data_IF_251957060843
#
_entry.id   IF_251957060843
#
_cell.length_a   1.000
_cell.length_b   1.000
_cell.length_c   1.000
_cell.angle_alpha   90.00
_cell.angle_beta   90.00
_cell.angle_gamma   90.00
#
_symmetry.space_group_name_H-M   'P 1'
#
loop_
_entity.id
_entity.type
_entity.pdbx_description
1 polymer ?
#
# COMPACT_ATOMS: atom_id res chain seq x y z
N UNK A 1 8.26 -30.89 -16.16
CA UNK A 1 8.59 -30.75 -15.13
C UNK A 1 7.78 -30.52 -14.13
N UNK A 2 7.72 -30.39 -12.65
CA UNK A 2 6.45 -30.26 -11.99
C UNK A 2 6.61 -28.79 -11.63
N UNK A 3 6.07 -28.30 -11.51
CA UNK A 3 5.79 -26.61 -11.49
C UNK A 3 6.31 -26.37 -9.45
N UNK A 4 7.35 -26.03 -9.38
CA UNK A 4 7.92 -25.87 -7.99
C UNK A 4 7.01 -25.10 -7.31
N UNK A 5 6.19 -25.77 -6.57
CA UNK A 5 5.34 -24.89 -5.02
C UNK A 5 5.34 -24.19 -4.85
N UNK A 6 5.15 -23.09 -4.43
CA UNK A 6 5.40 -21.57 -3.22
C UNK A 6 4.34 -21.90 -2.27
N UNK A 7 3.92 -21.40 -1.36
CA UNK A 7 3.33 -21.12 -0.17
C UNK A 7 3.38 -19.71 0.11
N UNK A 8 2.46 -19.18 -0.47
CA UNK A 8 2.39 -17.53 0.04
C UNK A 8 1.18 -16.83 0.49
N UNK A 9 1.91 -16.54 2.06
CA UNK A 9 0.74 -16.29 3.26
C UNK A 9 0.59 -14.85 3.39
N UNK A 10 -0.66 -14.39 3.82
CA UNK A 10 -1.10 -12.75 3.65
C UNK A 10 -2.63 -12.88 4.05
N UNK A 11 -3.03 -12.29 5.07
CA UNK A 11 -4.61 -12.18 5.04
C UNK A 11 -5.15 -10.60 4.20
N UNK A 12 -4.10 -10.04 3.31
CA UNK A 12 -4.28 -9.12 2.67
C UNK A 12 -4.68 -10.28 1.37
N UNK A 13 -6.08 -9.93 0.94
CA UNK A 13 -6.19 -10.46 -0.50
C UNK A 13 -7.52 -10.39 -0.91
N UNK A 14 -7.88 -10.00 -2.08
CA UNK A 14 -9.05 -10.24 -2.88
C UNK A 14 -10.05 -11.01 -2.03
N UNK A 15 -11.42 -10.82 -1.85
CA UNK A 15 -12.29 -9.70 -1.53
C UNK A 15 -11.65 -8.48 -1.13
N UNK A 16 -10.86 -8.18 0.06
CA UNK A 16 -10.70 -7.50 0.72
C UNK A 16 -10.26 -6.28 -0.34
N UNK A 17 -10.80 -4.99 -0.47
CA UNK A 17 -10.15 -3.66 -1.19
C UNK A 17 -8.96 -2.90 -0.33
N UNK A 18 -7.97 -3.41 -0.77
CA UNK A 18 -7.05 -2.78 0.08
C UNK A 18 -5.75 -2.38 -0.89
N UNK A 19 -4.88 -1.46 -0.85
CA UNK A 19 -3.88 -1.78 -1.71
C UNK A 19 -2.47 -3.10 -1.32
N UNK A 20 -2.38 -3.24 -0.17
CA UNK A 20 -1.51 -4.57 -0.19
C UNK A 20 -2.09 -6.10 -0.43
N UNK A 21 -3.75 -6.06 -0.59
CA UNK A 21 -4.23 -6.92 -1.43
C UNK A 21 -4.31 -6.85 -2.66
N UNK A 22 -4.45 -5.80 -3.42
CA UNK A 22 -4.32 -5.56 -4.57
C UNK A 22 -2.36 -5.87 -5.19
N UNK A 23 -1.89 -5.29 -4.57
CA UNK A 23 -0.25 -5.73 -4.62
C UNK A 23 -0.39 -7.23 -4.45
N UNK A 24 -0.60 -8.12 -3.50
CA UNK A 24 -0.60 -9.24 -3.30
C UNK A 24 -1.11 -10.22 -4.45
N UNK A 25 -2.23 -10.09 -5.17
CA UNK A 25 -3.28 -10.07 -5.64
C UNK A 25 -1.78 -10.44 -7.42
N UNK A 26 -1.37 -9.19 -7.85
CA UNK A 26 -0.37 -9.25 -8.69
C UNK A 26 0.39 -9.71 -8.59
N UNK A 27 1.03 -9.80 -7.23
CA UNK A 27 2.52 -10.62 -7.12
C UNK A 27 2.37 -12.39 -7.08
N UNK A 28 1.21 -12.25 -6.17
CA UNK A 28 0.80 -14.26 -6.62
C UNK A 28 0.27 -14.55 -8.11
N UNK A 29 0.18 -13.41 -9.19
CA UNK A 29 -0.39 -13.82 -10.56
C UNK A 29 0.86 -13.36 -11.49
N UNK A 30 1.63 -12.88 -11.23
CA UNK A 30 2.88 -12.95 -11.97
C UNK A 30 3.72 -14.03 -11.55
N UNK A 31 4.24 -14.46 -10.34
CA UNK A 31 4.72 -15.42 -9.90
C UNK A 31 4.12 -16.98 -10.74
N UNK A 32 3.08 -16.82 -10.64
CA UNK A 32 2.01 -17.80 -11.42
C UNK A 32 2.76 -18.08 -13.21
N UNK A 33 2.33 -16.88 -13.43
CA UNK A 33 3.24 -16.50 -14.77
C UNK A 33 4.16 -16.70 -14.99
N UNK A 34 5.17 -16.82 -14.16
CA UNK A 34 6.58 -17.48 -14.41
C UNK A 34 6.96 -18.78 -14.03
N UNK A 35 5.59 -19.71 -14.01
CA UNK A 35 6.11 -21.04 -14.72
C UNK A 35 5.44 -21.70 -12.50
N UNK A 36 5.02 -20.57 -11.70
CA UNK A 36 5.39 -21.23 -9.86
C UNK A 36 4.17 -21.93 -10.60
N UNK A 37 3.82 -22.83 -8.98
CA UNK A 37 2.60 -23.43 -8.71
C UNK A 37 2.13 -22.39 -7.54
N UNK A 38 1.74 -21.16 -7.11
CA UNK A 38 1.16 -20.45 -6.27
C UNK A 38 0.28 -20.87 -4.94
N UNK A 39 0.04 -21.44 -4.10
CA UNK A 39 -0.76 -21.40 -2.94
C UNK A 39 -0.88 -20.30 -2.23
N UNK A 40 -2.10 -19.46 -2.03
CA UNK A 40 -2.06 -18.89 -1.17
C UNK A 40 -2.87 -18.66 0.04
N UNK A 41 -2.76 -18.67 0.91
CA UNK A 41 -2.95 -18.44 2.71
C UNK A 41 -3.47 -17.41 2.91
N UNK A 42 -4.75 -17.45 2.35
CA UNK A 42 -5.18 -15.72 3.41
C UNK A 42 -6.77 -15.89 4.39
N UNK A 43 -6.68 -14.83 4.61
CA UNK A 43 -8.31 -14.44 5.27
C UNK A 43 -9.67 -14.63 4.68
N UNK A 44 -10.51 -14.89 5.34
CA UNK A 44 -12.18 -15.22 4.72
C UNK A 44 -12.51 -14.00 5.16
N UNK A 45 -12.70 -13.11 4.73
CA UNK A 45 -13.39 -11.17 4.70
C UNK A 45 -14.96 -11.61 4.56
N UNK A 46 -15.55 -11.15 5.67
CA UNK A 46 -17.15 -11.33 5.56
C UNK A 46 -17.64 -9.77 4.46
N UNK A 47 -18.44 -10.77 3.59
CA UNK A 47 -19.30 -9.48 2.69
C UNK A 47 -19.68 -7.55 3.67
N UNK A 48 -20.28 -8.03 4.76
CA UNK A 48 -20.56 -6.91 5.50
C UNK A 48 -19.00 -5.91 5.92
N UNK A 49 -18.22 -5.92 5.45
CA UNK A 49 -16.84 -5.09 5.72
C UNK A 49 -17.00 -4.07 4.99
N UNK A 50 -16.44 -3.56 5.45
CA UNK A 50 -16.63 -1.54 4.95
C UNK A 50 -15.59 -2.22 3.43
N UNK A 51 -14.69 -2.74 3.41
CA UNK A 51 -13.83 -2.39 1.99
C UNK A 51 -13.61 -3.94 1.41
N UNK A 52 -15.11 -4.80 1.66
CA UNK A 52 -15.43 -5.92 0.76
C UNK A 52 -15.88 -5.50 -0.63
N UNK A 53 -15.13 -6.05 -1.49
CA UNK A 53 -15.14 -5.69 -2.77
C UNK A 53 -15.36 -6.98 -3.64
N UNK A 54 -16.70 -7.39 -4.58
CA UNK A 54 -16.48 -8.08 -5.51
C UNK A 54 -15.93 -7.55 -6.84
N UNK A 55 -15.60 -8.45 -8.14
CA UNK A 55 -14.62 -8.21 -8.67
C UNK A 55 -13.29 -7.07 -9.01
N UNK A 56 -12.46 -8.30 -8.68
CA UNK A 56 -10.72 -7.66 -8.94
C UNK A 56 -10.27 -8.34 -9.98
N UNK A 57 -9.89 -7.56 -10.98
CA UNK A 57 -9.12 -7.63 -12.38
C UNK A 57 -7.94 -8.95 -12.20
N UNK A 58 -7.34 -8.99 -10.72
CA UNK A 58 -6.37 -9.17 -10.11
C UNK A 58 -6.78 -10.71 -9.62
N UNK A 59 -7.91 -11.11 -10.09
CA UNK A 59 -8.38 -12.79 -9.55
C UNK A 59 -8.68 -13.64 -10.81
N UNK A 60 -8.07 -13.23 -12.41
CA UNK A 60 -8.32 -14.03 -13.26
C UNK A 60 -7.29 -15.05 -13.84
N UNK A 61 -5.91 -14.93 -12.74
CA UNK A 61 -5.37 -15.99 -13.15
C UNK A 61 -5.47 -17.19 -12.02
N UNK A 62 -4.84 -18.39 -12.56
CA UNK A 62 -4.78 -19.75 -11.88
C UNK A 62 -3.84 -20.00 -10.64
N UNK A 63 -4.42 -19.39 -9.75
CA UNK A 63 -3.87 -19.32 -7.97
C UNK A 63 -4.84 -19.80 -7.21
N UNK A 64 -4.34 -21.27 -6.04
CA UNK A 64 -5.05 -21.69 -5.38
C UNK A 64 -5.04 -21.02 -4.36
N UNK A 65 -6.36 -20.83 -3.82
CA UNK A 65 -6.67 -19.63 -2.64
C UNK A 65 -7.43 -20.42 -1.43
N UNK A 66 -7.07 -20.65 -0.20
CA UNK A 66 -7.22 -21.24 1.08
C UNK A 66 -7.70 -19.98 1.76
N UNK A 67 -8.73 -20.17 2.29
CA UNK A 67 -9.01 -19.13 3.54
C UNK A 67 -9.32 -19.36 4.54
N UNK A 68 -9.12 -19.02 5.64
CA UNK A 68 -9.52 -18.94 7.20
C UNK A 68 -10.13 -18.03 7.83
N UNK A 69 -10.85 -18.57 8.69
CA UNK A 69 -11.53 -16.86 9.48
C UNK A 69 -10.44 -16.08 9.84
N UNK A 70 -10.62 -14.89 9.93
CA UNK A 70 -10.46 -13.56 10.44
C UNK A 70 -10.32 -13.96 12.06
N UNK A 71 -10.84 -14.67 13.28
CA UNK A 71 -10.37 -14.82 14.22
C UNK A 71 -11.01 -13.62 15.02
N UNK A 72 -10.24 -12.66 15.91
CA UNK A 72 -10.82 -12.05 17.19
C UNK A 72 -10.90 -10.54 15.66
N UNK A 73 -10.74 -10.39 14.47
CA UNK A 73 -10.73 -9.25 13.87
C UNK A 73 -12.17 -9.08 13.54
N UNK A 74 -12.98 -9.99 13.38
CA UNK A 74 -14.31 -9.89 13.61
C UNK A 74 -15.20 -8.94 14.37
N UNK A 75 -14.63 -8.36 15.54
CA UNK A 75 -14.68 -7.54 16.62
C UNK A 75 -14.80 -6.08 16.01
N UNK A 76 -13.20 -6.23 15.22
CA UNK A 76 -12.96 -4.80 14.95
C UNK A 76 -12.78 -4.11 13.91
N UNK A 77 -13.25 -4.81 12.83
CA UNK A 77 -13.45 -4.28 11.38
C UNK A 77 -14.98 -3.43 11.49
N UNK A 78 -14.85 -2.34 10.40
CA UNK A 78 -16.19 -1.30 10.44
C UNK A 78 -16.40 -2.12 9.09
N UNK A 79 -18.28 -2.40 10.00
CA UNK A 79 -18.77 -2.63 8.67
C UNK A 79 -19.72 -1.81 7.79
N UNK A 80 -20.18 -2.07 6.72
CA UNK A 80 -21.20 -1.23 5.39
C UNK A 80 -22.29 -1.43 6.32
N UNK A 81 -22.59 0.23 5.98
CA UNK A 81 -24.13 0.48 6.22
C UNK A 81 -24.86 0.38 5.69
N UNK A 82 -25.64 -1.23 6.23
CA UNK A 82 -26.76 -1.12 4.71
C UNK A 82 -28.12 -0.45 5.45
N UNK A 83 -28.66 0.01 4.47
CA UNK A 83 -29.57 0.61 3.95
C UNK A 83 -31.02 1.32 5.65
N UNK A 84 -30.94 2.00 6.17
CA UNK A 84 -32.68 2.51 6.47
C UNK A 84 -32.82 1.91 8.18
N UNK A 85 -32.62 2.18 8.70
CA UNK A 85 -33.25 2.30 10.32
C UNK A 85 -31.98 2.77 11.01
N UNK A 86 -32.47 4.26 11.58
CA UNK A 86 -31.23 4.94 12.89
C UNK A 86 -32.12 4.56 14.01
N UNK A 87 -31.99 2.78 14.16
CA UNK A 87 -31.86 2.19 15.35
C UNK A 87 -30.46 1.84 15.48
N UNK A 88 -30.01 2.74 16.57
CA UNK A 88 -29.07 2.06 17.80
C UNK A 88 -29.07 0.77 18.22
N UNK A 89 -28.80 -0.34 17.01
CA UNK A 89 -28.62 -1.49 17.53
C UNK A 89 -27.32 -1.67 18.72
N UNK A 90 -27.56 -1.20 19.95
CA UNK A 90 -26.70 -1.51 20.74
C UNK A 90 -26.34 -2.54 20.32
N UNK A 91 -24.72 -2.73 19.83
CA UNK A 91 -24.33 -3.88 19.63
C UNK A 91 -23.97 -4.09 21.31
N UNK A 92 -24.14 -5.57 21.66
CA UNK A 92 -23.98 -6.00 23.00
C UNK A 92 -22.36 -6.39 22.62
N UNK A 93 -21.38 -4.96 22.26
CA UNK A 93 -19.68 -5.71 22.81
C UNK A 93 -18.99 -4.54 23.31
N UNK A 94 -17.84 -5.32 23.42
CA UNK A 94 -17.04 -4.17 24.41
C UNK A 94 -17.14 -3.18 24.73
N UNK A 95 -16.93 -2.22 26.07
CA UNK A 95 -16.43 -1.07 25.97
C UNK A 95 -15.38 -0.39 25.01
N UNK A 96 -15.57 1.07 24.36
CA UNK A 96 -14.24 1.31 23.37
C UNK A 96 -13.15 1.17 24.08
N UNK A 97 -12.88 1.29 25.39
CA UNK A 97 -12.04 1.43 26.21
C UNK A 97 -11.16 -0.28 26.63
N UNK A 98 -12.26 -1.26 26.54
CA UNK A 98 -12.01 -2.53 26.27
C UNK A 98 -11.72 -3.01 25.12
N UNK A 99 -12.37 -2.85 24.02
CA UNK A 99 -11.51 -2.77 22.75
C UNK A 99 -10.52 -2.32 22.39
N UNK A 100 -9.87 -1.06 22.62
CA UNK A 100 -8.54 -0.73 22.78
C UNK A 100 -7.56 -1.64 23.65
N UNK A 101 -8.07 -1.97 24.57
CA UNK A 101 -6.77 -2.85 25.89
C UNK A 101 -6.81 -4.31 24.94
N UNK A 102 -7.76 -4.77 24.21
CA UNK A 102 -7.98 -6.25 23.59
C UNK A 102 -6.64 -6.08 22.39
N UNK A 103 -7.04 -4.66 21.59
CA UNK A 103 -5.99 -4.46 20.26
C UNK A 103 -4.69 -4.43 20.93
N UNK A 104 -4.55 -3.17 22.28
CA UNK A 104 -3.02 -3.12 22.74
C UNK A 104 -2.30 -3.92 23.27
N UNK A 105 -3.02 -4.91 23.55
CA UNK A 105 -2.30 -5.95 24.75
C UNK A 105 -2.53 -7.96 24.58
N UNK A 106 -3.38 -7.42 23.45
CA UNK A 106 -3.94 -9.35 23.07
C UNK A 106 -3.80 -9.48 22.04
N UNK A 107 -3.96 -8.54 20.76
CA UNK A 107 -4.37 -8.76 19.15
C UNK A 107 -2.18 -8.17 19.21
N UNK A 108 -1.37 -8.80 19.63
CA UNK A 108 -0.03 -8.81 19.36
C UNK A 108 0.63 -9.56 18.34
N UNK A 109 1.38 -8.77 17.19
CA UNK A 109 1.52 -7.74 16.85
C UNK A 109 0.24 -6.91 16.16
N UNK A 110 -0.76 -7.63 16.23
CA UNK A 110 -1.62 -7.18 15.51
C UNK A 110 -3.01 -7.48 14.94
N UNK A 111 -4.24 -6.82 14.65
CA UNK A 111 -5.33 -7.59 14.86
C UNK A 111 -5.84 -8.92 14.49
N UNK A 112 -4.23 -9.62 13.54
CA UNK A 112 -4.77 -10.83 12.79
C UNK A 112 -3.99 -11.70 13.53
N UNK A 113 -3.34 -11.43 14.60
CA UNK A 113 -2.84 -12.49 15.52
C UNK A 113 -3.28 -13.75 15.70
N UNK A 114 -4.79 -13.79 15.96
CA UNK A 114 -5.83 -14.99 16.05
C UNK A 114 -5.89 -15.43 14.57
N UNK A 115 -6.12 -14.94 13.84
CA UNK A 115 -6.14 -15.33 12.35
C UNK A 115 -4.90 -16.53 12.03
N UNK A 116 -3.32 -15.71 12.48
CA UNK A 116 -2.29 -16.37 11.91
C UNK A 116 -2.19 -17.64 13.13
N UNK A 117 -2.66 -17.82 13.75
CA UNK A 117 -2.66 -18.82 14.64
C UNK A 117 -3.86 -20.03 14.28
N UNK A 118 -4.99 -19.20 14.11
CA UNK A 118 -5.69 -20.36 13.42
C UNK A 118 -5.48 -21.06 12.40
N UNK A 119 -4.81 -20.31 11.14
CA UNK A 119 -3.91 -20.25 10.17
C UNK A 119 -3.44 -21.84 10.03
N UNK A 120 -2.76 -21.89 11.04
CA UNK A 120 -1.44 -22.94 11.29
C UNK A 120 -1.90 -24.54 10.85
N UNK A 121 -3.56 -24.93 11.13
CA UNK A 121 -4.12 -25.88 10.79
C UNK A 121 -4.14 -26.25 8.96
N UNK A 122 -5.02 -25.13 8.70
CA UNK A 122 -4.93 -24.60 7.02
C UNK A 122 -3.42 -25.27 6.46
N UNK A 123 -2.54 -24.24 7.12
CA UNK A 123 -0.99 -24.14 6.87
C UNK A 123 -0.65 -25.92 6.63
N UNK A 124 -0.78 -26.29 7.50
CA UNK A 124 0.04 -27.76 7.76
C UNK A 124 -0.98 -28.56 6.61
N UNK A 125 -1.88 -28.82 6.45
CA UNK A 125 -3.34 -29.18 5.35
C UNK A 125 -2.56 -29.17 3.78
N UNK A 126 -1.89 -27.90 3.41
CA UNK A 126 -1.30 -27.21 1.87
C UNK A 126 0.25 -27.90 2.34
N UNK A 127 0.65 -27.90 3.38
CA UNK A 127 1.80 -28.46 3.46
C UNK A 127 1.83 -30.38 3.16
N UNK A 128 0.61 -31.00 3.66
CA UNK A 128 0.70 -32.17 2.87
C UNK A 128 -0.33 -32.44 1.81
N UNK A 129 -0.67 -31.34 1.13
CA UNK A 129 -1.51 -31.55 -0.22
C UNK A 129 -0.33 -31.28 -1.66
N UNK A 130 0.48 -30.16 -1.02
CA UNK A 130 1.25 -29.71 -2.32
C UNK A 130 2.51 -29.43 -1.92
N UNK A 131 3.46 -29.78 -0.51
CA UNK A 131 4.68 -30.10 -0.18
C UNK A 131 5.02 -29.02 -0.72
N UNK A 132 4.79 -27.64 -0.47
CA UNK A 132 5.67 -26.78 -0.82
C UNK A 132 7.20 -25.94 -0.45
N UNK A 133 8.29 -26.13 -1.02
CA UNK A 133 9.73 -25.76 -0.53
C UNK A 133 9.85 -24.40 -0.02
N UNK A 134 9.01 -23.48 -0.59
CA UNK A 134 8.99 -22.05 -0.70
C UNK A 134 8.12 -21.81 0.08
N UNK A 135 8.16 -21.10 1.27
CA UNK A 135 7.18 -19.89 1.81
C UNK A 135 7.38 -18.15 2.28
N UNK A 136 6.43 -17.78 1.20
CA UNK A 136 6.88 -16.26 1.67
C UNK A 136 5.60 -15.92 2.36
N UNK A 137 5.95 -15.56 3.79
CA UNK A 137 5.17 -14.31 4.32
C UNK A 137 5.40 -13.12 3.79
N UNK A 138 4.00 -12.41 3.65
CA UNK A 138 4.22 -10.69 3.38
C UNK A 138 3.74 -9.97 4.50
N UNK A 139 4.29 -8.98 5.02
CA UNK A 139 3.47 -8.12 5.68
C UNK A 139 2.43 -7.15 5.67
N UNK A 140 1.68 -6.71 6.29
CA UNK A 140 1.09 -5.79 5.88
C UNK A 140 -0.33 -6.24 6.64
N UNK A 141 -0.12 -7.18 7.64
CA UNK A 141 0.15 -7.03 8.62
C UNK A 141 1.24 -8.03 9.23
N UNK A 142 1.93 -7.69 10.26
CA UNK A 142 2.91 -8.33 10.51
C UNK A 142 2.80 -9.93 11.49
N UNK A 143 1.67 -10.53 11.99
CA UNK A 143 1.38 -11.55 12.63
C UNK A 143 1.37 -12.69 11.36
N UNK A 144 1.60 -12.75 10.14
CA UNK A 144 1.83 -13.58 9.32
C UNK A 144 3.34 -14.39 9.76
N UNK A 145 4.20 -13.19 10.43
CA UNK A 145 5.58 -13.80 9.88
C UNK A 145 5.70 -14.94 11.35
N UNK A 146 4.68 -15.03 12.41
CA UNK A 146 4.55 -15.62 13.63
C UNK A 146 4.22 -16.85 13.39
N UNK A 147 2.96 -16.92 11.95
CA UNK A 147 3.05 -18.24 11.21
C UNK A 147 4.26 -19.31 10.44
N UNK A 148 4.83 -18.08 10.05
CA UNK A 148 5.99 -18.54 8.49
C UNK A 148 7.22 -18.74 9.90
N UNK A 149 7.44 -18.48 11.17
CA UNK A 149 8.46 -19.43 12.36
C UNK A 149 7.55 -20.58 12.85
N UNK A 150 6.47 -20.72 13.20
CA UNK A 150 5.59 -21.90 13.11
C UNK A 150 5.77 -23.27 12.40
N UNK A 151 6.00 -22.50 11.33
CA UNK A 151 5.96 -23.72 9.94
C UNK A 151 7.43 -23.53 9.68
N UNK A 152 8.16 -22.96 9.98
CA UNK A 152 9.34 -23.44 9.65
C UNK A 152 10.22 -24.07 10.54
N UNK A 153 9.75 -24.09 12.01
CA UNK A 153 9.75 -25.19 12.95
C UNK A 153 9.16 -26.62 13.12
N UNK A 154 8.43 -26.48 12.28
CA UNK A 154 7.67 -27.63 12.00
C UNK A 154 7.94 -28.33 10.66
N UNK A 155 8.51 -27.69 9.54
CA UNK A 155 9.25 -28.00 8.49
C UNK A 155 10.50 -27.37 8.75
N UNK A 156 11.57 -27.51 8.89
CA UNK A 156 12.94 -26.94 8.95
C UNK A 156 13.53 -26.90 7.23
N UNK A 157 13.10 -27.37 6.46
CA UNK A 157 13.55 -27.96 4.96
C UNK A 157 13.03 -26.42 3.97
N UNK A 158 11.72 -25.69 4.85
CA UNK A 158 11.44 -24.78 4.01
C UNK A 158 12.21 -23.92 3.52
N UNK A 159 12.68 -23.00 2.57
CA UNK A 159 12.92 -21.83 2.54
C UNK A 159 11.81 -20.72 2.65
N UNK A 160 12.33 -19.89 3.88
CA UNK A 160 11.00 -19.24 4.51
C UNK A 160 11.30 -17.82 4.15
N UNK A 161 10.90 -16.93 3.15
CA UNK A 161 11.36 -15.59 2.25
C UNK A 161 10.25 -14.74 3.81
N UNK A 162 10.82 -13.88 4.28
CA UNK A 162 10.19 -12.54 5.01
C UNK A 162 10.04 -11.66 4.51
N UNK A 163 8.89 -10.97 3.76
CA UNK A 163 8.94 -9.70 3.42
C UNK A 163 8.10 -8.66 3.86
N UNK A 164 9.34 -7.79 3.90
CA UNK A 164 8.51 -6.54 5.42
C UNK A 164 8.36 -5.25 4.08
N UNK A 165 6.62 -5.42 4.15
CA UNK A 165 6.34 -4.01 3.56
C UNK A 165 6.84 -2.88 4.54
N UNK A 166 5.96 -2.59 5.89
CA UNK A 166 6.42 -1.56 6.74
C UNK A 166 7.07 -1.99 7.58
N UNK A 167 8.03 -1.12 8.23
CA UNK A 167 8.86 -1.90 9.57
C UNK A 167 7.92 -2.38 10.64
N UNK A 168 8.25 -3.67 11.56
CA UNK A 168 7.20 -4.29 12.30
C UNK A 168 7.39 -3.25 14.19
N UNK A 169 8.35 -3.96 14.63
CA UNK A 169 8.97 -3.02 16.19
C UNK A 169 9.51 -1.88 15.94
N UNK A 170 10.26 -1.57 14.55
CA UNK A 170 10.68 -0.70 14.09
C UNK A 170 9.94 0.98 13.68
N UNK A 171 8.65 0.82 13.65
CA UNK A 171 7.24 1.62 12.88
C UNK A 171 7.39 2.86 14.05
N UNK A 172 7.86 3.90 13.33
CA UNK A 172 7.61 5.13 13.98
C UNK A 172 6.24 5.55 15.05
N UNK A 173 5.46 5.17 14.75
CA UNK A 173 4.24 5.11 15.30
C UNK A 173 3.47 4.31 16.64
N UNK A 174 4.70 3.55 16.37
CA UNK A 174 4.31 2.07 18.07
C UNK A 174 4.77 3.19 19.18
N UNK A 175 3.74 2.87 20.23
CA UNK A 175 4.16 3.14 21.52
C UNK A 175 5.05 2.73 22.42
N UNK A 176 5.84 3.67 23.50
CA UNK A 176 7.22 2.47 23.62
C UNK A 176 6.62 1.64 24.44
N UNK A 177 6.06 1.22 25.20
CA UNK A 177 5.46 -0.50 26.02
C UNK A 177 5.10 -1.07 24.61
N UNK A 178 4.56 -0.52 23.66
CA UNK A 178 4.07 -2.01 22.36
C UNK A 178 5.27 -1.90 21.86
N UNK A 179 6.48 -0.98 21.74
CA UNK A 179 7.23 -0.90 21.11
C UNK A 179 8.53 -2.44 21.55
N UNK A 180 8.40 -1.99 22.85
CA UNK A 180 9.13 -3.14 23.56
C UNK A 180 8.92 -4.41 23.27
N UNK A 181 7.52 -4.83 24.16
CA UNK A 181 7.06 -6.09 23.47
C UNK A 181 7.06 -6.84 21.98
N UNK A 182 6.87 -5.98 20.81
CA UNK A 182 6.82 -6.71 19.78
C UNK A 182 8.49 -6.50 19.27
N UNK A 183 9.34 -5.46 20.10
CA UNK A 183 10.82 -5.99 19.91
C UNK A 183 11.23 -7.09 20.11
N UNK A 184 11.33 -7.30 20.93
CA UNK A 184 11.52 -9.00 22.00
C UNK A 184 10.62 -10.07 20.48
N UNK A 185 9.42 -10.15 20.44
CA UNK A 185 8.27 -10.82 19.55
C UNK A 185 9.18 -10.84 18.14
N UNK A 186 9.56 -9.94 17.57
CA UNK A 186 10.24 -9.41 16.05
C UNK A 186 11.51 -10.10 16.53
N UNK A 187 12.29 -10.34 17.30
CA UNK A 187 13.52 -10.34 17.27
C UNK A 187 13.80 -11.70 17.25
N UNK A 188 12.75 -12.77 18.17
CA UNK A 188 12.62 -14.55 17.95
C UNK A 188 12.28 -14.99 16.68
N UNK A 189 11.53 -14.17 16.18
CA UNK A 189 10.82 -14.42 15.02
C UNK A 189 11.47 -14.10 13.67
N UNK A 190 12.49 -13.02 13.44
CA UNK A 190 13.18 -12.38 12.64
C UNK A 190 14.63 -13.64 11.70
N UNK A 191 15.45 -14.27 13.20
CA UNK A 191 16.46 -15.05 13.12
C UNK A 191 16.25 -16.53 12.35
N UNK A 192 14.92 -16.83 12.41
CA UNK A 192 14.14 -17.94 11.65
C UNK A 192 14.27 -17.77 9.96
N UNK A 193 14.03 -16.66 9.25
CA UNK A 193 14.07 -16.53 8.17
C UNK A 193 15.17 -16.78 7.18
N UNK A 194 15.25 -17.48 5.90
CA UNK A 194 16.34 -17.95 5.47
C UNK A 194 16.72 -16.21 4.08
N UNK A 195 15.93 -15.60 3.85
CA UNK A 195 15.64 -14.52 3.26
C UNK A 195 14.79 -13.23 4.18
N UNK A 196 15.48 -12.24 3.35
CA UNK A 196 15.16 -10.86 4.02
C UNK A 196 13.94 -10.20 2.79
N UNK A 197 13.24 -9.41 2.85
CA UNK A 197 12.99 -8.51 1.66
C UNK A 197 12.32 -7.44 2.84
N UNK A 198 13.08 -6.50 1.72
CA UNK A 198 12.18 -4.76 2.68
C UNK A 198 11.68 -4.05 1.07
N UNK A 199 11.09 -2.97 1.56
CA UNK A 199 10.50 -2.07 0.42
C UNK A 199 11.71 -1.09 0.18
N UNK A 200 12.20 -0.82 1.10
CA UNK A 200 13.79 0.27 0.41
C UNK A 200 14.84 0.05 1.42
N UNK A 201 16.19 0.38 0.62
CA UNK A 201 17.55 0.22 1.20
C UNK A 201 17.76 0.94 2.64
N UNK A 202 16.72 2.21 2.76
CA UNK A 202 16.81 2.53 4.25
C UNK A 202 15.83 1.72 5.55
N UNK A 203 15.03 0.57 4.88
CA UNK A 203 14.48 -0.43 6.01
C UNK A 203 15.50 -1.27 6.10
N UNK A 204 15.87 -1.55 5.18
CA UNK A 204 16.65 -2.84 4.93
C UNK A 204 18.04 -2.54 5.47
N UNK A 205 18.48 -1.62 5.51
CA UNK A 205 19.79 -1.28 6.30
C UNK A 205 19.58 -1.10 7.76
N UNK A 206 18.38 -0.22 8.18
CA UNK A 206 18.35 -0.21 9.84
C UNK A 206 17.90 -1.24 10.08
N UNK A 207 17.10 -2.45 9.17
CA UNK A 207 17.09 -3.95 9.93
C UNK A 207 18.60 -4.49 10.04
N UNK A 208 19.22 -4.60 9.33
CA UNK A 208 20.82 -5.19 9.24
C UNK A 208 21.33 -4.49 10.52
N UNK A 209 21.33 -3.42 10.97
CA UNK A 209 21.75 -2.74 11.65
C UNK A 209 21.37 -2.93 13.29
N UNK A 210 19.84 -3.28 13.58
CA UNK A 210 19.59 -3.22 14.43
C UNK A 210 19.07 -4.61 14.96
N UNK A 211 19.02 -5.73 13.87
CA UNK A 211 18.89 -6.91 14.04
C UNK A 211 20.24 -7.34 13.76
N UNK A 212 20.89 -7.65 13.17
CA UNK A 212 22.33 -7.94 13.12
C UNK A 212 22.21 -9.02 11.49
N UNK A 213 20.96 -8.74 11.05
CA UNK A 213 20.76 -9.65 9.70
C UNK A 213 22.13 -9.27 8.53
N UNK A 214 22.76 -10.37 8.21
CA UNK A 214 23.64 -10.05 6.92
C UNK A 214 22.91 -9.54 5.43
N UNK A 215 23.73 -8.46 5.15
CA UNK A 215 22.96 -8.07 3.82
C UNK A 215 23.34 -8.84 2.77
N UNK A 216 23.88 -9.68 2.90
CA UNK A 216 24.07 -10.98 1.15
C UNK A 216 22.61 -11.90 1.50
N UNK A 217 21.93 -12.02 2.97
CA UNK A 217 20.96 -12.45 3.07
C UNK A 217 19.79 -11.65 2.86
N UNK A 218 19.59 -10.42 2.21
CA UNK A 218 18.80 -9.46 2.44
C UNK A 218 18.44 -8.93 0.62
N UNK A 219 17.46 -8.56 0.17
CA UNK A 219 17.14 -8.01 -0.84
C UNK A 219 16.13 -7.18 -0.86
N UNK A 220 16.09 -6.08 -1.48
CA UNK A 220 15.10 -4.70 -1.54
C UNK A 220 14.11 -5.41 -2.97
N UNK A 221 12.89 -4.70 -2.82
CA UNK A 221 11.71 -5.26 -3.75
C UNK A 221 11.00 -4.14 -3.75
N UNK A 222 10.69 -3.06 -4.36
CA UNK A 222 9.58 -2.08 -4.20
C UNK A 222 8.15 -2.97 -4.74
N UNK A 223 6.81 -1.83 -4.68
CA UNK A 223 6.16 -2.31 -5.21
C UNK A 223 6.07 -2.27 -6.73
N UNK A 224 5.19 -2.44 -7.63
CA UNK A 224 4.94 -2.30 -9.22
C UNK A 224 3.43 -2.15 -9.59
N UNK A 225 3.31 -1.32 -10.56
CA UNK A 225 1.90 -1.44 -11.74
C UNK A 225 1.81 -2.60 -12.25
N UNK A 226 0.67 -2.95 -12.70
CA UNK A 226 0.14 -3.67 -13.53
C UNK A 226 -0.86 -2.44 -14.91
N UNK A 227 0.08 -3.02 -16.29
CA UNK A 227 0.28 -1.84 -16.91
C UNK A 227 -1.13 -2.19 -17.55
N UNK A 228 -1.74 -3.59 -17.62
CA UNK A 228 -2.90 -3.67 -18.24
C UNK A 228 -4.14 -2.93 -17.63
N UNK A 229 -4.07 -2.09 -16.25
CA UNK A 229 -4.73 -1.52 -15.83
C UNK A 229 -5.61 -0.27 -17.07
N UNK A 230 -3.70 0.56 -17.17
CA UNK A 230 -4.26 1.47 -18.00
C UNK A 230 -4.93 1.54 -19.47
N UNK A 231 -4.94 0.20 -20.14
CA UNK A 231 -5.66 -0.21 -20.77
C UNK A 231 -7.01 0.08 -21.13
N UNK A 232 -7.56 0.17 -19.93
CA UNK A 232 -9.07 0.26 -19.66
C UNK A 232 -9.70 1.20 -19.94
N UNK A 233 -10.93 1.83 -20.75
CA UNK A 233 -11.20 2.55 -21.06
C UNK A 233 -11.80 3.43 -19.73
N UNK A 234 -11.86 4.80 -20.57
CA UNK A 234 -11.87 5.36 -18.71
C UNK A 234 -13.35 6.13 -18.57
N UNK A 235 -13.83 5.66 -17.36
CA UNK A 235 -15.31 5.24 -17.03
C UNK A 235 -15.05 7.04 -16.35
N UNK A 236 -14.08 8.05 -15.53
CA UNK A 236 -14.07 8.98 -15.49
C UNK A 236 -13.97 10.11 -16.30
N UNK A 237 -14.19 11.20 -16.49
CA UNK A 237 -14.84 12.60 -17.62
C UNK A 237 -14.16 13.85 -16.46
N UNK A 238 -13.04 14.45 -16.78
CA UNK A 238 -13.20 15.57 -15.83
C UNK A 238 -12.78 16.65 -16.77
N UNK A 239 -13.21 17.80 -16.01
CA UNK A 239 -13.50 18.73 -16.73
C UNK A 239 -12.64 19.94 -17.36
N UNK A 240 -12.86 19.85 -18.63
CA UNK A 240 -11.87 20.26 -19.72
C UNK A 240 -11.63 21.57 -19.91
N UNK A 241 -11.59 22.61 -19.41
CA UNK A 241 -11.89 23.36 -19.47
C UNK A 241 -10.63 24.70 -18.60
N UNK A 242 -9.95 23.26 -17.28
CA UNK A 242 -9.28 23.98 -16.63
C UNK A 242 -8.08 23.22 -16.48
N UNK A 243 -6.91 23.02 -15.95
CA UNK A 243 -5.63 22.39 -15.71
C UNK A 243 -6.43 21.55 -14.29
N UNK A 244 -6.03 19.82 -14.66
CA UNK A 244 -6.66 19.15 -13.64
C UNK A 244 -5.26 18.68 -12.52
N UNK A 245 -5.37 18.80 -11.52
CA UNK A 245 -4.47 18.32 -10.71
C UNK A 245 -5.37 17.50 -9.67
N UNK A 246 -4.41 16.23 -9.70
CA UNK A 246 -4.71 14.89 -9.29
C UNK A 246 -4.50 14.12 -7.70
N UNK A 247 -4.61 13.97 -7.04
CA UNK A 247 -4.35 13.37 -6.10
C UNK A 247 -5.21 12.11 -5.39
N UNK A 248 -4.52 11.01 -5.57
CA UNK A 248 -5.42 9.43 -5.23
C UNK A 248 -4.99 9.09 -4.15
N UNK A 249 -5.24 8.60 -2.59
CA UNK A 249 -5.69 7.73 -2.05
C UNK A 249 -5.92 8.71 -0.97
N UNK A 250 -5.33 8.26 0.59
CA UNK A 250 -5.81 8.98 1.94
C UNK A 250 -5.22 9.54 2.23
N UNK A 251 -5.29 11.15 2.69
CA UNK A 251 -5.18 12.18 3.77
C UNK A 251 -5.93 12.04 4.94
N UNK A 252 -4.21 11.68 5.89
CA UNK A 252 -4.31 11.41 7.16
C UNK A 252 -3.31 12.52 7.89
N UNK A 253 -3.54 11.42 9.44
CA UNK A 253 -1.87 12.26 10.34
C UNK A 253 -0.95 12.29 9.63
N UNK A 254 -0.57 10.99 8.36
CA UNK A 254 0.93 10.73 8.20
C UNK A 254 1.20 11.63 6.91
N UNK A 255 0.24 12.37 6.83
CA UNK A 255 0.64 13.51 5.24
C UNK A 255 0.46 15.03 6.10
N UNK A 256 1.72 15.98 6.01
CA UNK A 256 1.19 17.35 6.02
C UNK A 256 0.84 18.01 5.17
N UNK A 257 -0.63 18.22 4.92
CA UNK A 257 -1.12 19.35 3.51
C UNK A 257 -1.12 20.25 4.22
N UNK A 258 -0.93 21.27 5.29
CA UNK A 258 -0.93 22.50 5.41
C UNK A 258 -0.20 23.51 4.53
N UNK A 259 0.94 23.26 4.69
CA UNK A 259 1.85 23.98 3.30
C UNK A 259 0.82 24.17 2.27
N UNK A 260 0.78 23.32 1.77
CA UNK A 260 -0.73 23.11 0.52
C UNK A 260 -1.72 23.55 0.51
N UNK A 261 -1.89 23.70 2.27
CA UNK A 261 -3.63 24.47 2.04
C UNK A 261 -3.01 25.84 2.40
N UNK A 262 -1.52 26.42 2.87
CA UNK A 262 -1.45 27.88 2.51
C UNK A 262 -0.82 28.33 1.83
N UNK A 263 -0.65 27.97 0.10
CA UNK A 263 -0.36 27.70 -0.67
C UNK A 263 -1.64 28.47 -1.52
N UNK A 264 -2.40 27.58 -1.39
CA UNK A 264 -3.52 27.32 -2.09
C UNK A 264 -4.66 28.79 -1.38
N UNK A 265 -4.52 29.26 -0.34
CA UNK A 265 -4.91 30.55 0.14
C UNK A 265 -4.62 31.57 -0.59
N UNK A 266 -3.06 31.55 -0.67
CA UNK A 266 -2.14 32.86 -1.50
C UNK A 266 -2.40 32.79 -2.67
N UNK A 267 -2.62 31.70 -3.09
CA UNK A 267 -2.72 31.67 -4.53
C UNK A 267 -4.34 31.67 -4.82
N UNK A 268 -5.29 31.81 -4.11
CA UNK A 268 -6.41 31.78 -4.59
C UNK A 268 -7.16 31.87 -5.59
N UNK A 269 -6.77 33.36 -6.13
CA UNK A 269 -7.30 34.26 -7.35
C UNK A 269 -7.18 33.12 -8.42
N UNK A 270 -5.45 32.80 -8.53
CA UNK A 270 -5.14 32.33 -10.43
C UNK A 270 -5.45 30.64 -10.11
N UNK A 271 -5.38 30.06 -8.92
CA UNK A 271 -6.13 28.67 -8.96
C UNK A 271 -7.58 28.57 -9.47
N UNK A 272 -8.62 29.23 -9.21
CA UNK A 272 -9.72 29.44 -9.17
C UNK A 272 -10.27 30.06 -10.67
N UNK A 273 -9.11 30.99 -11.53
CA UNK A 273 -9.08 30.75 -12.69
C UNK A 273 -8.97 29.66 -13.37
N UNK A 274 -7.68 29.15 -13.34
CA UNK A 274 -6.61 28.26 -14.35
C UNK A 274 -6.92 26.88 -13.60
N UNK A 275 -7.34 26.38 -12.53
CA UNK A 275 -6.92 24.64 -12.15
C UNK A 275 -8.36 24.19 -12.00
N UNK A 276 -7.88 23.34 -11.49
CA UNK A 276 -9.28 22.38 -10.63
C UNK A 276 -8.31 21.06 -9.98
N UNK A 277 -7.89 20.70 -8.95
CA UNK A 277 -7.77 19.83 -7.79
C UNK A 277 -8.87 19.18 -7.43
N UNK A 278 -9.05 17.56 -7.84
CA UNK A 278 -9.32 15.92 -7.39
C UNK A 278 -8.74 15.66 -6.12
N UNK A 279 -9.20 15.69 -5.33
CA UNK A 279 -8.46 14.90 -4.03
C UNK A 279 -9.88 13.33 -4.10
N UNK A 280 -9.27 12.33 -4.55
CA UNK A 280 -9.75 11.17 -4.92
C UNK A 280 -9.33 10.03 -3.45
N UNK A 281 -10.25 9.37 -2.88
CA UNK A 281 -9.84 9.13 -1.61
C UNK A 281 -10.36 9.47 -0.32
N UNK A 282 -10.04 8.64 0.97
CA UNK A 282 -10.43 8.87 1.80
C UNK A 282 -9.66 10.38 2.69
N UNK A 283 -10.74 11.07 3.49
CA UNK A 283 -9.88 12.48 4.16
C UNK A 283 -10.67 12.46 5.62
N UNK A 284 -10.18 12.89 6.32
CA UNK A 284 -10.48 13.27 7.40
C UNK A 284 -11.63 14.36 7.60
N UNK A 285 -12.39 14.57 8.55
CA UNK A 285 -13.75 15.80 8.54
C UNK A 285 -13.05 17.04 8.75
N UNK A 286 -12.19 17.28 9.46
CA UNK A 286 -11.10 18.65 9.38
C UNK A 286 -10.64 18.69 7.92
N UNK A 287 -10.37 17.70 6.92
CA UNK A 287 -9.93 18.06 6.01
C UNK A 287 -10.33 18.30 4.80
N UNK A 288 -11.88 17.48 4.96
CA UNK A 288 -12.71 17.90 4.06
C UNK A 288 -13.44 19.27 4.37
N UNK A 289 -13.44 20.04 5.61
CA UNK A 289 -13.75 21.48 5.69
C UNK A 289 -12.91 22.36 5.48
N UNK A 290 -11.86 22.37 6.03
CA UNK A 290 -10.99 22.75 4.92
C UNK A 290 -11.02 23.07 3.22
N UNK A 291 -11.12 21.54 2.63
CA UNK A 291 -11.18 22.34 1.41
C UNK A 291 -12.53 22.63 0.97
N UNK A 292 -13.86 22.19 1.36
CA UNK A 292 -14.94 22.67 1.06
C UNK A 292 -15.05 23.82 0.76
N UNK A 293 -14.06 24.62 1.65
CA UNK A 293 -14.00 26.54 0.86
C UNK A 293 -13.73 27.18 -0.42
N UNK A 294 -13.51 26.28 -1.11
CA UNK A 294 -12.30 26.37 -1.99
C UNK A 294 -13.30 25.58 -3.33
N UNK A 295 -13.92 26.96 -4.61
CA UNK A 295 -14.65 26.11 -5.31
C UNK A 295 -13.63 25.38 -6.52
N UNK A 296 -12.49 25.28 -6.37
CA UNK A 296 -12.08 24.74 -7.51
C UNK A 296 -11.34 23.82 -7.30
N UNK A 297 -11.94 22.77 -6.03
CA UNK A 297 -11.44 21.33 -5.32
C UNK A 297 -12.81 20.85 -5.00
N UNK A 298 -12.53 19.59 -5.41
CA UNK A 298 -13.01 18.66 -6.00
C UNK A 298 -12.68 16.94 -4.83
N UNK A 299 -13.84 16.65 -4.31
CA UNK A 299 -13.64 15.62 -3.12
C UNK A 299 -14.53 14.42 -3.73
N UNK A 300 -14.61 13.82 -4.76
CA UNK A 300 -14.85 12.60 -5.02
C UNK A 300 -15.25 11.83 -4.00
N UNK A 301 -14.59 11.16 -2.91
CA UNK A 301 -14.64 9.99 -1.90
C UNK A 301 -14.01 8.94 -2.13
N UNK A 302 -14.40 8.05 -1.56
CA UNK A 302 -13.86 6.89 -1.67
C UNK A 302 -14.20 5.96 -2.65
N UNK A 303 -13.06 5.41 -3.68
CA UNK A 303 -13.38 5.17 -5.15
C UNK A 303 -12.74 3.61 -5.09
N UNK A 304 -13.41 2.70 -6.08
CA UNK A 304 -12.48 1.65 -6.59
C UNK A 304 -11.27 1.62 -6.97
N UNK A 305 -10.04 0.65 -6.53
CA UNK A 305 -9.38 1.12 -7.01
C UNK A 305 -8.94 1.40 -8.68
N UNK A 306 -10.13 0.28 -9.19
CA UNK A 306 -9.92 1.01 -11.19
C UNK A 306 -10.59 2.23 -11.29
N UNK A 307 -11.57 2.69 -10.65
CA UNK A 307 -11.92 4.47 -10.53
C UNK A 307 -10.54 5.41 -10.51
N UNK A 308 -10.28 4.96 -9.13
CA UNK A 308 -8.79 5.82 -8.86
C UNK A 308 -7.84 5.83 -10.18
N UNK A 309 -7.59 4.92 -11.01
CA UNK A 309 -6.71 4.55 -11.92
C UNK A 309 -7.35 5.55 -13.00
N UNK A 310 -8.25 5.51 -13.18
CA UNK A 310 -9.45 6.32 -13.94
C UNK A 310 -9.34 8.29 -13.85
N UNK A 311 -9.26 8.39 -12.66
CA UNK A 311 -9.08 9.94 -12.18
C UNK A 311 -7.44 10.16 -12.39
N UNK A 312 -6.51 9.00 -12.35
CA UNK A 312 -5.22 9.82 -12.11
C UNK A 312 -4.68 9.81 -14.11
N UNK A 313 -5.52 8.67 -14.80
CA UNK A 313 -4.96 9.25 -16.45
C UNK A 313 -5.51 10.40 -16.98
N UNK A 314 -6.80 10.85 -16.54
CA UNK A 314 -7.63 12.34 -16.63
C UNK A 314 -7.02 13.60 -16.26
N UNK A 315 -6.02 13.24 -15.51
CA UNK A 315 -4.97 14.60 -14.79
C UNK A 315 -3.88 15.03 -15.79
N UNK A 316 -4.21 16.64 -15.86
CA UNK A 316 -2.73 17.24 -16.12
C UNK A 316 -1.59 16.62 -15.71
N UNK A 317 -1.98 16.72 -13.93
CA UNK A 317 -0.68 16.78 -13.34
C UNK A 317 -0.84 15.64 -11.87
N UNK A 318 -0.23 15.19 -11.62
CA UNK A 318 -0.60 14.27 -10.48
C UNK A 318 0.39 14.54 -9.23
N UNK A 319 -0.43 14.69 -8.44
CA UNK A 319 0.18 15.49 -6.72
C UNK A 319 0.89 13.97 -6.02
N UNK A 320 2.05 14.05 -5.52
CA UNK A 320 2.55 12.91 -4.97
C UNK A 320 2.85 13.66 -3.49
N UNK A 321 2.39 13.42 -2.36
CA UNK A 321 2.98 14.09 -0.69
C UNK A 321 3.66 12.59 -0.59
N UNK A 322 5.00 12.95 0.46
CA UNK A 322 5.59 12.00 1.17
C UNK A 322 4.84 12.23 2.38
N UNK A 323 5.45 11.37 3.02
CA UNK A 323 4.82 11.23 4.63
C UNK A 323 6.05 11.74 5.67
N UNK A 324 4.98 12.19 6.70
CA UNK A 324 6.11 13.29 7.80
C UNK A 324 7.70 12.50 8.38
N UNK A 325 7.51 11.16 8.16
CA UNK A 325 8.26 10.12 8.89
C UNK A 325 9.41 10.11 7.24
N UNK A 326 9.03 10.37 6.67
CA UNK A 326 10.07 10.42 5.45
C UNK A 326 10.80 8.53 4.90
N UNK A 327 10.38 7.62 5.67
CA UNK A 327 11.22 6.23 5.88
C UNK A 327 9.83 5.38 4.56
N UNK A 328 8.99 5.69 4.45
CA UNK A 328 7.87 4.64 3.85
C UNK A 328 7.64 5.49 2.98
N UNK A 329 7.67 4.48 1.59
CA UNK A 329 7.03 4.63 0.01
C UNK A 329 5.54 4.57 0.01
N UNK A 330 5.01 5.78 -0.42
CA UNK A 330 3.43 5.34 -0.95
C UNK A 330 3.44 5.07 -2.25
N UNK A 331 2.42 3.64 -2.00
CA UNK A 331 2.17 2.88 -2.88
C UNK A 331 1.37 3.61 -4.52
N UNK A 332 0.43 4.88 -3.83
CA UNK A 332 0.62 5.29 -5.17
C UNK A 332 1.56 6.13 -6.11
N UNK A 333 2.95 6.09 -5.48
CA UNK A 333 4.26 6.73 -6.42
C UNK A 333 4.46 5.82 -7.71
N UNK A 334 3.98 4.42 -7.39
CA UNK A 334 3.90 3.18 -8.33
C UNK A 334 3.18 3.19 -8.85
N UNK A 335 1.82 3.33 -8.78
CA UNK A 335 0.18 3.93 -9.76
C UNK A 335 1.03 4.86 -10.39
N UNK A 336 1.32 6.10 -10.21
CA UNK A 336 1.88 7.34 -10.76
C UNK A 336 2.72 6.97 -11.78
N UNK A 337 3.50 5.98 -11.52
CA UNK A 337 4.98 5.24 -12.83
C UNK A 337 4.15 4.80 -14.06
N UNK A 338 3.15 4.14 -13.53
CA UNK A 338 2.32 3.52 -15.08
C UNK A 338 1.26 4.55 -15.58
N UNK A 339 0.89 5.83 -15.08
CA UNK A 339 0.58 6.81 -16.39
C UNK A 339 1.44 7.25 -17.15
N UNK A 340 0.67 8.01 -17.68
CA UNK A 340 1.86 9.16 -18.57
C UNK A 340 1.66 10.42 -18.24
N UNK A 341 1.05 10.80 -17.36
CA UNK A 341 1.35 12.17 -16.49
C UNK A 341 2.29 12.29 -15.72
N UNK A 342 2.52 14.06 -16.17
CA UNK A 342 3.92 14.47 -15.04
C UNK A 342 2.98 14.24 -13.28
N UNK A 343 3.95 14.14 -12.61
CA UNK A 343 4.37 13.83 -11.95
C UNK A 343 4.95 15.31 -10.47
N UNK A 344 4.33 15.66 -10.24
CA UNK A 344 4.63 17.24 -9.03
C UNK A 344 4.81 16.39 -7.47
N UNK A 345 5.70 16.26 -7.35
CA UNK A 345 6.07 15.41 -5.59
C UNK A 345 7.04 16.47 -4.80
N UNK A 346 6.00 16.49 -3.63
CA UNK A 346 6.33 17.47 -2.27
C UNK A 346 6.99 16.57 -1.66
N UNK A 347 8.49 16.51 -1.08
CA UNK A 347 8.93 16.15 0.15
C UNK A 347 9.32 16.46 0.86
N UNK A 348 9.43 15.45 2.43
CA UNK A 348 10.21 16.26 3.23
C UNK A 348 11.86 17.01 3.05
N UNK A 349 12.51 16.20 2.86
CA UNK A 349 13.78 16.09 2.57
C UNK A 349 14.40 15.60 1.40
N UNK A 350 15.60 15.86 1.02
CA UNK A 350 16.20 15.37 0.07
C UNK A 350 16.59 13.36 -0.60
N UNK A 351 16.87 13.08 0.87
CA UNK A 351 16.95 11.94 1.19
C UNK A 351 15.91 10.81 1.50
N UNK A 352 14.83 11.21 1.68
CA UNK A 352 13.94 10.51 1.58
C UNK A 352 13.52 9.40 0.35
N UNK A 353 13.43 7.65 0.74
CA UNK A 353 12.86 6.98 -0.13
C UNK A 353 11.96 7.59 -1.54
N UNK A 354 10.86 8.23 -0.95
CA UNK A 354 10.35 9.01 -2.05
C UNK A 354 11.05 9.75 -3.06
N UNK A 355 11.85 11.02 -2.79
CA UNK A 355 12.56 11.71 -3.12
C UNK A 355 14.00 10.95 -4.16
N UNK A 356 13.96 9.71 -3.63
CA UNK A 356 15.20 9.37 -4.27
C UNK A 356 14.66 8.33 -5.37
N UNK A 357 13.42 7.55 -4.92
CA UNK A 357 12.53 6.99 -6.42
C UNK A 357 12.15 8.05 -7.31
N UNK A 358 11.90 9.05 -6.83
CA UNK A 358 10.92 10.60 -8.15
C UNK A 358 11.96 11.06 -8.99
N UNK A 359 13.30 11.14 -8.38
CA UNK A 359 14.40 11.49 -9.07
C UNK A 359 14.91 10.11 -10.25
N UNK A 360 14.97 8.95 -9.94
CA UNK A 360 15.58 8.10 -10.31
C UNK A 360 14.24 7.82 -11.89
N UNK A 361 12.85 8.18 -11.16
CA UNK A 361 11.98 8.00 -12.09
C UNK A 361 11.89 9.16 -13.10
N UNK A 362 12.42 10.66 -12.66
CA UNK A 362 12.61 11.51 -13.71
C UNK A 362 11.35 12.19 -13.89
N UNK A 363 10.13 12.20 -13.95
CA UNK A 363 8.84 12.30 -14.49
C UNK A 363 8.36 13.45 -14.08
N UNK A 364 8.56 14.35 -13.57
CA UNK A 364 8.10 16.08 -12.98
C UNK A 364 8.99 16.31 -11.82
N UNK A 365 8.74 17.55 -11.73
CA UNK A 365 8.98 18.12 -10.63
C UNK A 365 9.17 17.62 -9.49
N UNK A 366 10.28 18.23 -8.48
CA UNK A 366 10.48 17.56 -6.72
C UNK A 366 10.60 19.01 -5.82
N UNK A 367 10.09 18.93 -5.11
CA UNK A 367 10.09 20.33 -4.65
C UNK A 367 9.55 19.81 -3.13
N UNK A 368 10.19 20.64 -1.94
CA UNK A 368 9.51 20.96 -0.47
C UNK A 368 8.31 20.93 -0.38
N UNK A 369 7.69 20.38 0.60
CA UNK A 369 6.77 20.43 1.00
C UNK A 369 6.31 21.84 2.38
N UNK A 370 7.05 23.11 1.04
CA UNK A 370 6.87 24.09 2.20
C UNK A 370 5.75 24.89 1.43
N UNK A 371 5.35 25.97 1.97
CA UNK A 371 4.58 26.96 1.28
C UNK A 371 5.15 27.82 -0.02
N UNK A 372 6.47 27.92 0.15
CA UNK A 372 7.05 29.08 -0.97
C UNK A 372 7.40 27.98 -2.40
N UNK A 373 7.54 26.94 -1.99
CA UNK A 373 8.04 25.62 -2.57
C UNK A 373 7.31 25.52 -3.51
N UNK A 374 5.91 24.86 -2.84
CA UNK A 374 4.48 24.73 -3.38
C UNK A 374 3.95 25.67 -4.28
N UNK A 375 3.62 27.11 -3.80
CA UNK A 375 3.05 27.80 -5.00
C UNK A 375 4.18 28.32 -5.87
N UNK A 376 5.32 28.37 -5.84
CA UNK A 376 6.19 28.33 -6.96
C UNK A 376 6.13 26.99 -8.17
N UNK A 377 6.07 25.89 -7.27
CA UNK A 377 6.06 24.43 -8.47
C UNK A 377 4.47 24.55 -8.86
N UNK A 378 3.43 25.03 -8.13
CA UNK A 378 1.75 25.11 -9.18
C UNK A 378 1.73 26.21 -10.12
N UNK A 379 2.29 27.53 -9.62
CA UNK A 379 2.76 28.42 -10.68
C UNK A 379 3.52 28.11 -11.98
N UNK A 380 4.25 27.44 -11.82
CA UNK A 380 5.01 26.45 -12.91
C UNK A 380 4.33 25.70 -13.94
N UNK A 381 3.94 25.32 -13.03
CA UNK A 381 3.05 23.81 -13.80
C UNK A 381 2.05 24.23 -14.54
N UNK A 382 1.49 25.48 -13.98
CA UNK A 382 0.39 26.36 -14.63
C UNK A 382 0.81 27.21 -16.26
N UNK A 383 1.88 27.63 -16.02
CA UNK A 383 2.70 28.09 -17.24
C UNK A 383 3.24 27.14 -18.04
N UNK A 384 3.49 26.15 -18.06
CA UNK A 384 4.16 24.51 -18.79
C UNK A 384 3.18 24.14 -19.32
N UNK A 385 1.61 23.81 -18.25
CA UNK A 385 0.29 23.69 -18.81
C UNK A 385 0.19 24.92 -20.33
N UNK A 386 -0.09 25.70 -20.04
CA UNK A 386 -0.53 26.62 -21.01
C UNK A 386 -0.05 26.98 -21.91
N UNK A 387 1.79 26.73 -21.91
CA UNK A 387 2.37 27.02 -23.12
C UNK A 387 2.90 25.79 -23.94
N UNK A 388 2.21 24.48 -23.55
CA UNK A 388 2.32 23.67 -23.97
C UNK A 388 3.73 22.77 -24.03
N UNK A 389 4.56 23.31 -23.18
CA UNK A 389 6.21 23.24 -22.20
C UNK A 389 6.33 22.27 -21.69
N UNK A 390 5.05 21.11 -21.48
CA UNK A 390 5.40 19.76 -20.47
C UNK A 390 6.21 19.22 -21.32
N UNK A 391 7.97 18.81 -20.62
CA UNK A 391 9.03 17.94 -21.39
C UNK A 391 8.65 16.31 -21.38
N UNK A 392 8.58 16.24 -22.56
CA UNK A 392 8.04 14.86 -23.40
C UNK A 392 8.39 14.00 -22.38
N UNK A 393 9.90 13.66 -21.73
CA UNK A 393 10.52 12.82 -20.96
C UNK A 393 9.36 13.03 -19.53
N UNK A 394 8.61 13.74 -19.23
CA UNK A 394 7.83 13.93 -18.27
C UNK A 394 6.37 13.06 -18.55
N UNK A 395 6.52 12.36 -19.60
CA UNK A 395 5.23 11.64 -19.98
C UNK A 395 5.13 10.16 -20.65
N UNK A 396 6.56 9.72 -20.09
CA UNK A 396 6.88 8.17 -20.31
C UNK A 396 7.02 7.46 -19.13
N UNK A 397 6.21 6.36 -19.49
CA UNK A 397 5.74 5.20 -18.57
C UNK A 397 7.22 4.94 -18.26
N UNK A 398 7.40 4.42 -16.80
CA UNK A 398 8.70 3.40 -16.39
C UNK A 398 8.70 1.98 -16.59
N UNK A 399 8.85 1.40 -17.16
CA UNK A 399 8.51 -0.43 -17.35
C UNK A 399 9.15 -1.02 -16.32
N UNK A 400 10.38 -0.63 -16.20
CA UNK A 400 10.99 -1.17 -14.39
C UNK A 400 9.99 -1.64 -13.20
N UNK A 401 9.37 -0.90 -13.43
CA UNK A 401 8.58 -0.87 -12.43
C UNK A 401 6.87 -1.27 -12.58
N UNK A 402 7.16 -2.06 -14.06
CA UNK A 402 6.41 -2.85 -14.00
C UNK A 402 6.06 -4.17 -13.32
N UNK A 403 4.49 -5.12 -12.62
CA UNK A 403 4.77 -5.65 -11.67
C UNK A 403 5.59 -7.55 -12.10
N UNK A 404 5.55 -7.47 -13.29
CA UNK A 404 5.92 -8.58 -14.43
C UNK A 404 7.55 -8.63 -14.43
N UNK A 405 7.97 -7.37 -14.19
CA UNK A 405 9.40 -6.71 -14.41
C UNK A 405 9.94 -6.99 -12.71
N UNK A 406 8.61 -6.66 -12.29
CA UNK A 406 10.00 -5.94 -10.39
C UNK A 406 9.54 -7.63 -10.07
N UNK A 407 8.65 -8.71 -10.25
CA UNK A 407 8.30 -10.04 -9.62
C UNK A 407 9.32 -10.81 -10.57
N UNK A 408 9.58 -10.65 -11.87
CA UNK A 408 10.74 -11.65 -12.28
C UNK A 408 12.15 -11.08 -11.85
N UNK A 409 12.42 -9.99 -11.15
CA UNK A 409 13.61 -9.75 -10.83
C UNK A 409 13.84 -10.52 -9.65
N UNK A 410 12.72 -10.04 -8.64
CA UNK A 410 12.55 -11.00 -7.08
C UNK A 410 12.86 -12.57 -7.10
N UNK A 411 11.99 -13.36 -8.17
CA UNK A 411 12.17 -14.90 -8.57
C UNK A 411 13.98 -15.17 -8.66
N UNK A 412 14.36 -14.09 -9.45
CA UNK A 412 15.90 -14.26 -9.81
C UNK A 412 16.38 -14.13 -8.27
N UNK A 413 16.55 -13.23 -8.03
CA UNK A 413 17.23 -12.78 -6.56
C UNK A 413 17.31 -14.09 -5.23
N UNK A 414 15.84 -14.36 -5.30
CA UNK A 414 15.23 -15.16 -3.76
C UNK A 414 15.11 -16.87 -4.04
N UNK A 415 15.12 -16.86 -5.34
CA UNK A 415 14.76 -18.39 -5.87
C UNK A 415 15.80 -19.10 -5.84
#
# INVERSE_FOLDING_TARGET
>A
MDKQTILYISPSFPPLNSSASIANAYYCQELSRLGYRVIVLTAEIPSDHISFQTNFRCTEVDVTVRRTDIGLYKRFYTRKITGGNTNKTNNAGFSPYLKKIIKDFICIPDVFTFWASKSMKMAIQIMEEFAPLIVITRSEPNSVHLLGAKLKKAYPQLQWIGYFGDPWSLEPSLNKTNRLIQHQLEKKVIHQMDRYVFTTDATRDLYSQKFGIPIQLTSVFSRGYDPEIYKLASTVKLEAKKIKFVYSGAIGRQRDISHFMSSVEEMKAQLEEKALFYFVGSYTASIREKFAKYTFIRLPGFVTFEESIMYEKEADFLILLDNKDGIQLPAKAFEYIGTNNPIITFITNDETPLSKLMRQVGRGPISHNDKDSISGTLSKAIELYENKGIAKQWRSVNTEFEISSVVKQFALVNF
#
